data_IF_076034921348
#
_entry.id   IF_076034921348
#
_cell.length_a   1.000
_cell.length_b   1.000
_cell.length_c   1.000
_cell.angle_alpha   90.00
_cell.angle_beta   90.00
_cell.angle_gamma   90.00
#
_symmetry.space_group_name_H-M   'P 1'
#
loop_
_entity.id
_entity.type
_entity.pdbx_description
1 polymer ?
#
# COMPACT_ATOMS: atom_id res chain seq x y z
N UNK A 1 24.58 54.31 50.91
CA UNK A 1 23.31 53.75 50.79
C UNK A 1 23.22 53.60 48.77
N UNK A 2 24.07 54.43 47.88
CA UNK A 2 23.78 54.64 46.92
C UNK A 2 24.95 53.00 46.00
N UNK A 3 25.78 52.84 46.55
CA UNK A 3 26.52 51.84 46.18
C UNK A 3 25.80 50.74 46.16
N UNK A 4 25.32 50.52 47.84
CA UNK A 4 24.26 49.07 48.06
C UNK A 4 22.90 49.10 47.56
N UNK A 5 22.19 49.87 46.84
CA UNK A 5 21.20 50.03 45.84
C UNK A 5 21.59 49.57 44.39
N UNK A 6 22.92 50.13 43.81
CA UNK A 6 23.36 49.52 42.40
C UNK A 6 23.72 47.87 42.42
N UNK A 7 24.72 47.85 43.62
CA UNK A 7 25.28 45.93 43.56
C UNK A 7 24.28 45.27 43.90
N UNK A 8 22.57 46.04 44.60
CA UNK A 8 21.47 45.01 44.52
C UNK A 8 20.53 45.03 42.96
N UNK A 9 20.68 46.10 42.65
CA UNK A 9 20.58 46.48 41.08
C UNK A 9 20.66 45.22 40.13
N UNK A 10 22.57 45.27 39.95
CA UNK A 10 23.19 44.40 39.30
C UNK A 10 23.05 43.05 39.77
N UNK A 11 22.80 42.57 41.04
CA UNK A 11 22.09 41.18 41.59
C UNK A 11 20.88 40.54 40.92
N UNK A 12 20.27 41.99 40.81
CA UNK A 12 18.67 41.03 40.29
C UNK A 12 19.15 41.03 38.44
N UNK A 13 19.55 41.72 37.77
CA UNK A 13 20.19 42.00 36.61
C UNK A 13 20.27 40.53 36.00
N UNK A 14 21.66 40.23 37.38
CA UNK A 14 22.17 39.23 36.86
C UNK A 14 21.31 37.78 37.20
N UNK A 15 20.48 38.00 37.91
CA UNK A 15 19.48 36.79 38.52
C UNK A 15 18.36 36.52 36.85
N UNK A 16 18.02 37.55 36.91
CA UNK A 16 17.04 37.80 35.43
C UNK A 16 17.34 37.10 34.46
N UNK A 17 19.05 37.30 34.10
CA UNK A 17 19.64 37.29 32.93
C UNK A 17 19.69 35.84 32.38
N UNK A 18 20.11 35.50 33.98
CA UNK A 18 20.68 33.59 34.23
C UNK A 18 19.51 32.90 34.07
N UNK A 19 18.19 33.34 34.86
CA UNK A 19 16.65 32.55 34.35
C UNK A 19 16.70 32.39 32.75
N UNK A 20 16.81 33.63 31.79
CA UNK A 20 16.29 33.75 30.60
C UNK A 20 16.96 32.50 29.53
N UNK A 21 17.93 32.33 30.20
CA UNK A 21 19.07 31.22 29.33
C UNK A 21 18.70 29.71 29.67
N UNK A 22 18.26 29.94 30.89
CA UNK A 22 17.37 28.84 31.30
C UNK A 22 16.33 27.86 30.85
N UNK A 23 15.53 28.86 30.57
CA UNK A 23 14.39 28.86 29.54
C UNK A 23 14.58 28.97 27.72
N UNK A 24 15.42 29.18 27.49
CA UNK A 24 15.77 29.24 25.98
C UNK A 24 16.29 27.74 25.38
N UNK A 25 15.39 26.71 24.75
CA UNK A 25 15.11 25.68 24.37
C UNK A 25 15.54 26.32 23.19
N UNK A 26 17.14 25.41 22.99
CA UNK A 26 17.67 25.26 21.64
C UNK A 26 16.91 23.91 21.13
N UNK A 27 16.54 24.74 19.69
CA UNK A 27 16.34 23.36 18.83
C UNK A 27 15.44 22.09 19.07
N UNK A 28 14.61 21.88 20.60
CA UNK A 28 13.64 20.75 19.66
C UNK A 28 12.79 21.52 18.80
N UNK A 29 12.84 21.17 17.58
CA UNK A 29 12.49 21.17 16.33
C UNK A 29 11.33 19.76 16.61
N UNK A 30 10.12 19.90 16.54
CA UNK A 30 9.30 18.52 16.54
C UNK A 30 10.12 17.78 16.10
N UNK A 31 9.87 16.04 16.66
CA UNK A 31 10.13 15.34 16.25
C UNK A 31 9.64 15.11 14.77
N UNK A 32 10.39 14.96 13.48
CA UNK A 32 10.61 15.10 12.28
C UNK A 32 10.35 13.56 12.41
N UNK A 33 8.62 12.57 11.87
CA UNK A 33 8.79 11.32 11.73
C UNK A 33 8.60 11.49 10.18
N UNK A 34 9.88 10.39 9.84
CA UNK A 34 9.68 9.43 8.48
C UNK A 34 8.47 10.27 7.44
N UNK A 35 8.59 10.60 6.49
CA UNK A 35 7.40 10.51 5.46
C UNK A 35 6.69 8.87 5.61
N UNK A 36 5.46 8.70 5.41
CA UNK A 36 4.81 7.31 4.94
C UNK A 36 5.08 7.58 3.55
N UNK A 37 6.00 6.68 3.21
CA UNK A 37 6.13 6.20 1.60
C UNK A 37 4.59 6.39 0.87
N UNK A 38 4.38 6.61 -0.49
CA UNK A 38 3.65 6.35 -1.48
C UNK A 38 3.93 4.95 -1.76
N UNK A 39 2.11 4.48 -1.68
CA UNK A 39 2.29 3.03 -2.20
C UNK A 39 2.83 2.79 -3.41
N UNK A 40 3.31 1.89 -3.49
CA UNK A 40 3.50 1.31 -5.38
C UNK A 40 2.66 0.71 -5.39
N UNK A 41 2.02 1.03 -6.92
CA UNK A 41 1.03 0.54 -7.30
C UNK A 41 1.47 -0.07 -8.81
N UNK A 42 0.73 -1.36 -9.17
CA UNK A 42 1.06 -2.12 -10.17
C UNK A 42 1.04 -1.14 -11.53
N UNK A 43 2.01 -1.35 -12.61
CA UNK A 43 2.32 -0.50 -13.92
C UNK A 43 2.08 -1.77 -15.22
N UNK A 44 1.60 -1.59 -16.10
CA UNK A 44 1.20 -1.81 -17.34
C UNK A 44 -0.06 -2.85 -17.52
N UNK A 45 0.05 -3.62 -18.17
CA UNK A 45 -1.01 -4.98 -17.95
C UNK A 45 -1.48 -5.18 -16.52
N UNK A 46 -2.56 -5.39 -16.51
CA UNK A 46 -3.41 -5.72 -15.37
C UNK A 46 -3.59 -7.52 -15.36
N UNK A 47 -4.15 -7.91 -14.28
CA UNK A 47 -4.03 -9.60 -14.16
C UNK A 47 -4.75 -10.08 -14.97
N UNK A 48 -6.30 -9.72 -15.52
CA UNK A 48 -7.30 -10.67 -16.49
C UNK A 48 -6.75 -10.02 -18.09
N UNK A 49 -6.32 -9.18 -18.25
CA UNK A 49 -5.12 -8.55 -19.35
C UNK A 49 -4.04 -9.63 -19.84
N UNK A 50 -3.17 -10.12 -18.57
CA UNK A 50 -2.27 -11.05 -18.53
C UNK A 50 -2.52 -12.58 -19.28
N UNK A 51 -3.78 -12.53 -18.53
CA UNK A 51 -4.36 -14.64 -18.47
C UNK A 51 -5.14 -14.35 -19.58
N UNK A 52 -5.40 -13.14 -20.39
CA UNK A 52 -6.64 -13.16 -21.64
C UNK A 52 -5.43 -13.39 -23.22
N UNK A 53 -4.44 -13.11 -22.53
CA UNK A 53 -2.95 -13.05 -23.53
C UNK A 53 -2.33 -14.34 -23.77
N UNK A 54 -2.66 -15.11 -23.03
CA UNK A 54 -2.15 -16.61 -23.16
C UNK A 54 -2.94 -18.03 -22.96
N UNK A 55 -3.18 -18.46 -24.17
CA UNK A 55 -3.89 -18.88 -24.85
C UNK A 55 -4.07 -20.44 -23.62
N UNK A 56 -3.08 -20.91 -22.98
CA UNK A 56 -3.40 -21.78 -21.19
C UNK A 56 -4.08 -21.39 -20.73
N UNK A 57 -4.17 -20.99 -20.49
CA UNK A 57 -5.23 -19.87 -19.43
C UNK A 57 -6.82 -19.89 -19.80
N UNK A 58 -7.26 -19.74 -21.10
CA UNK A 58 -8.35 -19.39 -21.87
C UNK A 58 -9.90 -19.76 -21.13
N UNK A 59 -9.86 -21.19 -20.29
CA UNK A 59 -10.88 -21.83 -19.11
C UNK A 59 -11.18 -20.81 -18.44
N UNK A 60 -9.64 -20.13 -17.48
CA UNK A 60 -9.89 -19.63 -16.32
C UNK A 60 -10.18 -17.70 -16.49
N UNK A 61 -9.73 -17.18 -17.90
CA UNK A 61 -10.28 -16.42 -18.52
C UNK A 61 -11.94 -16.09 -18.73
N UNK A 62 -12.32 -17.09 -19.20
CA UNK A 62 -14.07 -17.46 -19.05
C UNK A 62 -14.64 -17.30 -17.95
N UNK A 63 -14.16 -17.72 -17.18
CA UNK A 63 -14.54 -17.81 -15.90
C UNK A 63 -14.09 -16.66 -15.12
N UNK A 64 -13.39 -15.72 -15.15
CA UNK A 64 -13.44 -14.40 -15.06
C UNK A 64 -14.55 -13.47 -15.71
N UNK A 65 -14.57 -13.72 -16.98
CA UNK A 65 -15.61 -12.89 -17.98
C UNK A 65 -17.20 -13.20 -17.14
N UNK A 66 -17.51 -14.56 -17.19
CA UNK A 66 -18.54 -15.14 -16.31
C UNK A 66 -19.03 -14.24 -14.88
N UNK A 67 -17.68 -14.60 -14.11
CA UNK A 67 -17.93 -13.55 -12.64
C UNK A 67 -18.04 -12.04 -13.08
N UNK A 68 -17.84 -11.63 -14.17
CA UNK A 68 -17.63 -9.80 -13.87
C UNK A 68 -16.72 -9.21 -13.18
N UNK A 69 -15.61 -10.18 -13.16
CA UNK A 69 -14.00 -9.51 -12.22
C UNK A 69 -13.07 -9.23 -13.16
N UNK A 70 -13.70 -9.13 -14.40
CA UNK A 70 -12.46 -8.44 -15.56
C UNK A 70 -12.25 -6.85 -14.80
N UNK A 71 -12.76 -6.02 -14.91
CA UNK A 71 -12.89 -4.50 -14.23
C UNK A 71 -11.94 -4.40 -13.39
N UNK A 72 -12.09 -5.53 -11.98
CA UNK A 72 -11.22 -5.80 -10.81
C UNK A 72 -9.86 -5.89 -11.18
N UNK A 73 -9.72 -7.18 -12.12
CA UNK A 73 -9.09 -7.98 -12.03
C UNK A 73 -7.63 -6.87 -13.00
N UNK A 74 -8.19 -6.14 -13.16
CA UNK A 74 -7.72 -4.92 -14.15
C UNK A 74 -7.76 -3.57 -13.79
N UNK A 75 -7.49 -3.64 -12.68
CA UNK A 75 -7.59 -2.19 -11.63
C UNK A 75 -6.75 -1.72 -11.07
N UNK A 76 -5.32 -0.84 -11.84
CA UNK A 76 -4.00 -0.93 -11.23
C UNK A 76 -3.82 0.23 -9.97
N UNK A 77 -5.33 0.59 -9.48
CA UNK A 77 -5.22 1.51 -8.29
C UNK A 77 -5.55 0.77 -7.08
N UNK A 78 -5.15 -0.83 -7.51
CA UNK A 78 -5.03 -1.94 -5.67
C UNK A 78 -3.87 -3.10 -6.70
N UNK A 79 -3.67 -3.64 -6.01
CA UNK A 79 -2.84 -4.71 -5.23
C UNK A 79 -3.54 -5.93 -5.31
N UNK A 80 -3.56 -7.18 -6.42
CA UNK A 80 -4.08 -8.35 -6.03
C UNK A 80 -3.19 -9.49 -6.41
N UNK A 81 -3.78 -10.77 -5.67
CA UNK A 81 -2.38 -12.01 -6.43
C UNK A 81 -3.72 -12.85 -6.22
N UNK A 82 -3.25 -13.20 -7.47
CA UNK A 82 -4.63 -14.34 -8.19
C UNK A 82 -3.98 -15.47 -8.18
N UNK A 83 -4.37 -16.78 -7.71
CA UNK A 83 -4.38 -18.11 -7.75
C UNK A 83 -4.78 -19.01 -9.13
N UNK A 84 -4.62 -18.63 -10.46
CA UNK A 84 -4.90 -19.41 -11.20
C UNK A 84 -4.69 -20.45 -11.77
N UNK A 85 -5.32 -21.41 -12.19
CA UNK A 85 -5.08 -23.06 -12.69
C UNK A 85 -5.07 -22.47 -14.47
N UNK A 86 -4.39 -23.77 -14.81
CA UNK A 86 -4.46 -23.62 -16.36
C UNK A 86 -5.54 -24.92 -17.01
N UNK A 87 -5.65 -24.44 -18.08
CA UNK A 87 -6.83 -25.11 -18.83
C UNK A 87 -7.25 -26.71 -18.15
N UNK A 88 -5.89 -27.53 -18.35
CA UNK A 88 -6.08 -28.90 -17.61
C UNK A 88 -6.78 -28.92 -16.35
N UNK A 89 -6.42 -28.10 -14.94
CA UNK A 89 -7.21 -27.58 -13.92
C UNK A 89 -8.21 -27.75 -14.34
N UNK A 90 -9.08 -26.56 -15.24
CA UNK A 90 -9.80 -26.49 -14.98
C UNK A 90 -10.66 -26.87 -16.01
N UNK A 91 -10.53 -28.22 -16.81
CA UNK A 91 -11.17 -29.12 -17.35
C UNK A 91 -11.88 -30.10 -16.43
N UNK A 92 -10.79 -30.10 -15.40
CA UNK A 92 -11.23 -31.02 -14.11
C UNK A 92 -12.32 -30.77 -13.39
N UNK A 93 -12.48 -29.25 -12.84
CA UNK A 93 -13.15 -28.89 -12.17
C UNK A 93 -14.49 -28.42 -13.20
N UNK A 94 -14.47 -27.90 -14.23
CA UNK A 94 -15.82 -28.00 -15.12
C UNK A 94 -16.51 -29.25 -15.28
N UNK A 95 -15.82 -30.23 -15.70
CA UNK A 95 -15.99 -31.87 -16.08
C UNK A 95 -16.53 -32.21 -14.38
N UNK A 96 -16.10 -31.84 -12.99
CA UNK A 96 -16.93 -31.90 -11.93
C UNK A 96 -17.97 -31.14 -11.79
N UNK A 97 -17.94 -30.14 -11.83
CA UNK A 97 -19.06 -29.24 -11.80
C UNK A 97 -20.48 -29.46 -12.19
N UNK A 98 -20.05 -29.25 -13.65
CA UNK A 98 -21.23 -29.93 -14.52
C UNK A 98 -21.62 -31.25 -14.33
N UNK A 99 -21.26 -31.94 -13.13
CA UNK A 99 -21.83 -33.56 -13.14
C UNK A 99 -21.81 -34.76 -14.22
N UNK A 100 -19.96 -33.78 -15.03
CA UNK A 100 -20.11 -35.08 -16.58
C UNK A 100 -20.42 -34.41 -17.54
N UNK A 101 -21.13 -33.29 -17.95
CA UNK A 101 -21.65 -33.30 -18.72
C UNK A 101 -20.90 -32.64 -19.91
N UNK A 102 -19.39 -31.90 -19.50
CA UNK A 102 -18.55 -31.00 -20.39
C UNK A 102 -17.50 -32.28 -20.17
N UNK A 103 -16.88 -33.10 -21.20
CA UNK A 103 -16.01 -34.09 -21.10
C UNK A 103 -14.30 -33.72 -21.01
N UNK A 104 -14.19 -34.32 -20.43
CA UNK A 104 -12.32 -33.98 -20.65
C UNK A 104 -11.51 -33.21 -21.56
N UNK A 105 -11.87 -33.91 -22.75
CA UNK A 105 -11.70 -34.04 -24.29
C UNK A 105 -12.27 -32.87 -24.71
N UNK A 106 -12.91 -31.81 -24.29
CA UNK A 106 -13.62 -31.04 -24.61
C UNK A 106 -11.82 -30.09 -24.96
N UNK A 107 -12.62 -29.37 -26.76
CA UNK A 107 -11.72 -28.23 -26.50
C UNK A 107 -11.13 -26.66 -25.50
N UNK A 108 -10.73 -26.08 -25.51
CA UNK A 108 -10.09 -25.03 -24.82
C UNK A 108 -10.95 -23.92 -25.04
N UNK A 109 -11.38 -23.10 -24.10
CA UNK A 109 -12.61 -21.71 -24.34
C UNK A 109 -11.99 -20.95 -25.31
#
# INVERSE_FOLDING_TARGET
MKKLINKLSVLHLLLIAGMMMVFTSCNKDMEQLAPIPTPAYPTGSGIEATLAANANYSFYDALINRAGMKNTLNDLTKTFTLFATDNNGMKIFVNAASGGLVPLNAPDA
#
